data_IF_845319825900
#
_entry.id   IF_845319825900
#
_cell.length_a   1.000
_cell.length_b   1.000
_cell.length_c   1.000
_cell.angle_alpha   90.00
_cell.angle_beta   90.00
_cell.angle_gamma   90.00
#
_symmetry.space_group_name_H-M   'P 1'
#
loop_
_entity.id
_entity.type
_entity.pdbx_description
1 polymer ?
#
# COMPACT_ATOMS: atom_id res chain seq x y z
N UNK A 1 62.66 13.63 -27.53
CA UNK A 1 61.84 13.19 -26.44
C UNK A 1 60.46 14.14 -25.93
N UNK A 2 59.18 13.70 -26.02
CA UNK A 2 58.00 14.48 -25.49
C UNK A 2 57.06 13.38 -25.13
N UNK A 3 56.45 13.86 -23.72
CA UNK A 3 55.70 13.37 -22.67
C UNK A 3 54.25 12.52 -22.71
N UNK A 4 54.34 11.56 -22.25
CA UNK A 4 53.06 10.64 -22.39
C UNK A 4 52.54 10.82 -20.43
N UNK A 5 52.06 11.88 -20.58
CA UNK A 5 51.00 12.02 -19.17
C UNK A 5 49.73 11.11 -19.15
N UNK A 6 49.31 10.67 -17.94
CA UNK A 6 48.16 9.57 -18.46
C UNK A 6 47.17 10.17 -18.45
N UNK A 7 46.12 9.93 -19.20
CA UNK A 7 44.56 10.29 -19.34
C UNK A 7 43.76 10.12 -18.56
N UNK A 8 43.70 11.04 -17.47
CA UNK A 8 42.18 11.17 -16.61
C UNK A 8 40.99 10.83 -17.16
N UNK A 9 40.49 9.64 -16.66
CA UNK A 9 38.80 8.89 -17.37
C UNK A 9 38.24 9.77 -16.39
N UNK A 10 37.41 10.46 -16.02
CA UNK A 10 36.13 11.00 -15.14
C UNK A 10 35.61 9.78 -14.52
N UNK A 11 35.99 9.73 -13.44
CA UNK A 11 34.72 8.33 -12.73
C UNK A 11 33.27 9.11 -13.25
N UNK A 12 32.16 8.11 -13.56
CA UNK A 12 30.91 7.78 -13.86
C UNK A 12 30.29 8.24 -12.90
N UNK A 13 29.78 9.71 -12.97
CA UNK A 13 28.69 10.22 -12.33
C UNK A 13 27.43 9.09 -12.49
N UNK A 14 26.68 8.64 -11.66
CA UNK A 14 25.61 7.59 -11.57
C UNK A 14 24.69 9.27 -12.31
N UNK A 15 24.03 8.92 -13.34
CA UNK A 15 22.42 9.48 -13.72
C UNK A 15 21.66 10.25 -13.15
N UNK A 16 21.59 11.39 -12.72
CA UNK A 16 20.35 12.00 -11.89
C UNK A 16 19.05 11.14 -11.98
N UNK A 17 18.29 9.80 -11.23
CA UNK A 17 17.13 9.82 -11.48
C UNK A 17 16.10 10.42 -12.12
N UNK A 18 15.39 9.90 -13.06
CA UNK A 18 14.89 11.01 -13.36
C UNK A 18 13.20 11.53 -12.84
N UNK A 19 12.97 12.72 -12.93
CA UNK A 19 12.00 13.27 -12.36
C UNK A 19 10.46 12.38 -12.17
N UNK A 20 10.07 11.43 -12.56
CA UNK A 20 9.31 10.34 -12.07
C UNK A 20 9.43 9.70 -10.82
N UNK A 21 10.98 9.09 -10.33
CA UNK A 21 11.37 8.14 -9.38
C UNK A 21 10.91 9.17 -7.88
N UNK A 22 10.32 8.17 -6.81
CA UNK A 22 10.22 9.14 -5.71
C UNK A 22 11.90 9.43 -4.88
N UNK A 23 11.41 10.41 -3.88
CA UNK A 23 12.73 10.71 -3.09
C UNK A 23 13.26 9.22 -2.33
N UNK A 24 13.92 8.43 -2.24
CA UNK A 24 14.14 7.58 -1.19
C UNK A 24 14.93 7.81 0.19
N UNK A 25 14.03 7.88 1.09
CA UNK A 25 14.80 8.12 2.50
C UNK A 25 15.64 7.31 2.65
N UNK A 26 16.90 6.95 2.29
CA UNK A 26 18.30 6.49 2.75
C UNK A 26 18.71 6.96 3.76
N UNK A 27 18.79 8.86 3.63
CA UNK A 27 19.55 9.47 4.88
C UNK A 27 18.80 9.86 6.40
N UNK A 28 19.11 9.81 7.32
CA UNK A 28 17.91 10.34 8.06
C UNK A 28 18.45 11.76 8.01
N UNK A 29 17.24 12.76 7.86
CA UNK A 29 17.43 13.74 8.32
C UNK A 29 17.53 14.60 9.85
N UNK A 30 18.34 16.17 9.79
CA UNK A 30 18.26 16.53 11.60
C UNK A 30 17.26 16.48 12.38
N UNK A 31 17.36 15.33 13.63
CA UNK A 31 16.40 15.42 14.65
C UNK A 31 15.99 16.28 14.89
N UNK A 32 14.79 16.15 15.98
CA UNK A 32 14.49 17.41 16.88
C UNK A 32 15.17 17.05 18.40
N UNK A 33 15.66 18.42 18.79
CA UNK A 33 16.24 18.06 20.15
C UNK A 33 15.21 17.43 21.12
N UNK A 34 13.90 18.31 20.54
CA UNK A 34 13.04 18.18 22.24
C UNK A 34 11.92 17.20 21.33
N UNK A 35 11.08 15.81 21.92
CA UNK A 35 10.38 15.05 21.40
C UNK A 35 9.12 14.86 21.94
N UNK A 36 8.14 15.30 20.97
CA UNK A 36 6.83 14.99 21.20
C UNK A 36 5.91 13.79 21.14
N UNK A 37 5.54 13.53 22.12
CA UNK A 37 4.28 12.03 21.76
C UNK A 37 4.27 11.51 20.91
N UNK A 38 4.39 10.14 20.39
CA UNK A 38 4.87 9.40 19.47
C UNK A 38 5.93 9.41 18.36
N UNK A 39 6.91 10.34 18.84
CA UNK A 39 8.16 10.46 17.67
C UNK A 39 8.87 9.49 18.27
N UNK A 40 9.22 8.49 17.46
CA UNK A 40 10.41 7.53 17.33
C UNK A 40 11.82 7.70 18.17
N UNK A 41 12.64 7.09 18.78
CA UNK A 41 13.36 6.74 19.41
C UNK A 41 15.04 7.14 18.67
N UNK A 42 16.02 7.06 19.16
CA UNK A 42 16.87 7.81 17.88
C UNK A 42 17.39 5.97 17.37
N UNK A 43 17.71 5.29 18.31
CA UNK A 43 17.57 3.78 17.62
C UNK A 43 16.34 3.38 16.39
N UNK A 44 15.32 3.49 16.77
CA UNK A 44 14.11 3.48 16.09
C UNK A 44 14.21 4.12 14.86
N UNK A 45 14.64 5.43 14.82
CA UNK A 45 14.54 6.39 13.48
C UNK A 45 16.34 5.49 12.72
N UNK A 46 17.35 5.41 13.20
CA UNK A 46 18.01 4.66 12.87
C UNK A 46 17.86 3.46 12.30
N UNK A 47 17.49 2.20 13.03
CA UNK A 47 16.63 0.99 12.29
C UNK A 47 16.01 1.21 11.19
N UNK A 48 15.05 2.36 10.98
CA UNK A 48 14.20 2.59 9.52
C UNK A 48 15.11 3.00 8.40
N UNK A 49 16.08 3.70 8.98
CA UNK A 49 16.94 4.08 7.53
C UNK A 49 18.05 2.97 7.70
N UNK A 50 18.87 2.17 8.48
CA UNK A 50 20.04 1.41 8.19
C UNK A 50 18.63 -0.28 7.74
N UNK A 51 17.99 -0.41 7.87
CA UNK A 51 17.24 -1.77 7.47
C UNK A 51 15.63 -1.54 6.97
N UNK A 52 15.45 -0.24 6.90
CA UNK A 52 14.48 -0.23 5.52
C UNK A 52 12.65 0.05 6.62
N UNK A 53 12.56 -0.58 7.65
CA UNK A 53 11.24 -0.37 8.37
C UNK A 53 11.71 0.18 9.89
N UNK A 54 10.84 0.09 10.68
CA UNK A 54 10.76 -0.20 12.01
C UNK A 54 9.27 -0.85 12.55
N UNK A 55 9.83 -1.45 13.80
CA UNK A 55 8.76 -1.96 14.22
C UNK A 55 8.25 -1.38 15.97
N UNK A 56 6.69 -0.27 16.08
CA UNK A 56 6.64 0.25 17.91
C UNK A 56 5.32 -0.85 17.81
N UNK A 57 5.35 -1.26 19.04
CA UNK A 57 4.45 -2.40 19.49
C UNK A 57 3.25 -1.72 20.33
N UNK A 58 3.74 -0.31 20.58
CA UNK A 58 2.73 0.32 22.12
C UNK A 58 2.71 1.45 21.59
N UNK A 59 2.72 2.14 20.16
CA UNK A 59 2.39 3.64 19.39
C UNK A 59 0.78 3.92 20.04
N UNK A 60 0.23 3.37 20.20
CA UNK A 60 -1.40 3.79 19.75
C UNK A 60 -1.42 3.05 21.36
N UNK A 61 -2.43 3.97 22.21
CA UNK A 61 -3.40 3.09 23.11
C UNK A 61 -4.63 1.81 22.33
N UNK A 62 -4.65 0.94 22.66
CA UNK A 62 -6.30 0.50 22.62
C UNK A 62 -7.06 0.64 22.22
N UNK A 63 -7.12 1.78 23.08
CA UNK A 63 -8.49 2.64 23.07
C UNK A 63 -8.80 4.05 21.81
N UNK A 64 -7.35 4.44 21.49
CA UNK A 64 -7.51 5.14 20.26
C UNK A 64 -7.57 4.82 18.84
N UNK A 65 -7.47 3.43 19.25
CA UNK A 65 -8.05 2.78 17.52
C UNK A 65 -9.14 2.14 18.16
N UNK A 66 -9.83 1.95 19.61
CA UNK A 66 -11.16 1.58 18.99
C UNK A 66 -11.81 2.26 18.00
N UNK A 67 -12.38 3.43 18.14
CA UNK A 67 -13.16 4.51 16.96
C UNK A 67 -13.20 3.83 15.28
N UNK A 68 -11.63 3.35 15.59
CA UNK A 68 -11.58 2.57 13.84
C UNK A 68 -12.36 1.40 13.41
N UNK A 69 -11.86 0.75 14.98
CA UNK A 69 -12.76 -0.80 14.54
C UNK A 69 -14.45 -0.03 14.44
N UNK A 70 -14.98 0.53 15.60
CA UNK A 70 -16.12 0.80 15.48
C UNK A 70 -17.13 1.35 13.94
N UNK A 71 -16.23 2.27 13.37
CA UNK A 71 -16.42 2.51 11.95
C UNK A 71 -16.09 1.28 11.16
N UNK A 72 -14.69 0.65 11.23
CA UNK A 72 -15.21 -0.68 10.09
C UNK A 72 -16.41 -1.60 10.43
N UNK A 73 -17.29 -1.73 11.75
CA UNK A 73 -18.05 -2.46 11.88
C UNK A 73 -19.60 -1.96 11.10
N UNK A 74 -19.56 -0.62 11.49
CA UNK A 74 -20.40 -0.21 10.74
C UNK A 74 -20.24 -0.38 9.04
N UNK A 75 -19.31 0.07 8.51
CA UNK A 75 -19.25 -0.51 7.00
C UNK A 75 -19.47 -1.82 6.94
N UNK A 76 -19.26 -2.67 7.64
CA UNK A 76 -19.61 -4.11 7.54
C UNK A 76 -21.18 -4.35 7.60
N UNK A 77 -21.87 -3.30 8.75
CA UNK A 77 -23.19 -3.28 8.67
C UNK A 77 -24.18 -3.02 7.29
N UNK A 78 -23.24 -1.98 6.40
CA UNK A 78 -23.87 -1.37 5.66
C UNK A 78 -23.49 -2.13 4.19
N UNK A 79 -22.44 -2.64 4.37
CA UNK A 79 -22.12 -4.11 3.16
C UNK A 79 -23.08 -5.04 3.24
N UNK A 80 -23.31 -5.35 4.61
CA UNK A 80 -24.00 -7.25 5.01
C UNK A 80 -25.77 -6.12 4.48
N UNK A 81 -26.16 -5.31 5.04
CA UNK A 81 -27.70 -4.58 4.67
C UNK A 81 -28.15 -4.88 2.91
N UNK A 82 -26.73 -4.02 2.60
CA UNK A 82 -27.06 -3.93 0.85
C UNK A 82 -26.62 -5.13 0.28
N UNK A 83 -25.95 -5.93 0.79
CA UNK A 83 -25.78 -7.63 -0.10
C UNK A 83 -27.60 -8.46 0.53
N UNK A 84 -27.88 -8.21 1.80
CA UNK A 84 -28.80 -8.45 1.81
C UNK A 84 -30.42 -8.41 1.16
N UNK A 85 -30.06 -7.11 1.29
CA UNK A 85 -31.92 -6.10 0.33
C UNK A 85 -31.60 -6.57 -1.13
N UNK A 86 -30.23 -6.22 -1.69
CA UNK A 86 -29.50 -7.33 -3.23
C UNK A 86 -30.08 -8.81 -3.56
N UNK A 87 -30.23 -9.64 -2.33
CA UNK A 87 -30.76 -10.83 -2.27
C UNK A 87 -29.50 -11.82 -2.20
N UNK A 88 -28.39 -10.91 -2.62
CA UNK A 88 -27.07 -11.85 -2.53
C UNK A 88 -26.67 -12.89 -1.38
N UNK A 89 -27.14 -12.42 0.15
CA UNK A 89 -26.78 -13.13 1.26
C UNK A 89 -28.24 -13.36 1.84
N UNK A 90 -28.56 -14.46 2.55
CA UNK A 90 -29.96 -14.39 3.46
C UNK A 90 -30.10 -14.19 5.17
N UNK A 91 -28.74 -14.25 5.32
CA UNK A 91 -28.39 -14.01 7.15
C UNK A 91 -27.28 -12.51 6.53
N UNK A 92 -27.76 -11.67 7.55
CA UNK A 92 -26.48 -10.50 7.98
C UNK A 92 -25.74 -10.92 9.27
N UNK A 93 -25.71 -11.88 9.65
CA UNK A 93 -24.67 -12.09 10.42
C UNK A 93 -24.93 -10.87 11.87
N UNK A 94 -25.46 -10.47 12.13
CA UNK A 94 -25.36 -9.41 13.07
C UNK A 94 -25.33 -9.53 14.56
N UNK A 95 -25.11 -10.89 14.97
CA UNK A 95 -24.84 -11.73 16.24
C UNK A 95 -23.39 -12.46 16.32
N UNK A 96 -22.44 -11.94 15.23
CA UNK A 96 -21.17 -12.31 14.81
C UNK A 96 -20.04 -11.27 15.11
N UNK A 97 -19.16 -10.69 15.70
CA UNK A 97 -18.58 -9.62 15.94
C UNK A 97 -17.32 -9.10 14.61
N UNK A 98 -17.36 -8.30 14.32
CA UNK A 98 -15.94 -7.71 13.03
C UNK A 98 -14.95 -8.43 12.96
N UNK A 99 -14.40 -9.41 13.67
CA UNK A 99 -13.44 -10.04 13.22
C UNK A 99 -14.00 -11.77 12.35
N UNK A 100 -15.03 -12.30 12.93
CA UNK A 100 -15.74 -13.19 11.76
C UNK A 100 -16.86 -12.80 11.30
N UNK A 101 -17.32 -11.74 11.66
CA UNK A 101 -18.97 -11.21 10.46
C UNK A 101 -18.36 -10.95 9.16
N UNK A 102 -17.43 -10.36 8.58
CA UNK A 102 -17.32 -10.24 7.32
C UNK A 102 -16.18 -12.03 6.88
N UNK A 103 -16.19 -12.56 7.67
CA UNK A 103 -15.63 -14.03 7.27
C UNK A 103 -16.61 -14.91 6.62
N UNK A 104 -17.98 -14.85 7.40
CA UNK A 104 -19.10 -15.54 7.31
C UNK A 104 -19.78 -14.78 6.19
N UNK A 105 -20.26 -13.19 5.84
CA UNK A 105 -20.09 -12.59 4.52
C UNK A 105 -19.70 -13.35 3.36
N UNK A 106 -18.30 -12.97 3.68
CA UNK A 106 -17.44 -13.87 2.06
C UNK A 106 -17.60 -15.30 2.05
N UNK A 107 -18.48 -16.05 3.16
CA UNK A 107 -18.20 -17.64 2.59
C UNK A 107 -19.68 -17.65 1.95
N UNK A 108 -20.87 -17.07 2.21
CA UNK A 108 -21.70 -16.70 1.94
C UNK A 108 -21.92 -16.29 0.04
N UNK A 109 -21.00 -15.22 0.27
CA UNK A 109 -21.10 -14.11 -1.07
C UNK A 109 -19.28 -13.93 -1.65
N UNK A 110 -18.70 -15.17 -1.88
CA UNK A 110 -17.26 -15.47 -2.37
C UNK A 110 -16.52 -13.43 -2.74
N UNK A 111 -16.06 -13.47 -2.06
CA UNK A 111 -15.38 -11.75 -2.62
C UNK A 111 -16.02 -10.59 -1.85
N UNK A 112 -16.86 -10.99 -1.21
CA UNK A 112 -17.36 -10.04 -0.35
C UNK A 112 -16.52 -8.78 0.21
N UNK A 113 -15.79 -9.24 1.06
CA UNK A 113 -14.13 -8.16 1.12
C UNK A 113 -13.78 -7.70 0.37
N UNK A 114 -13.58 -7.99 -1.36
CA UNK A 114 -13.23 -7.28 -2.44
C UNK A 114 -13.89 -5.58 -2.88
N UNK A 115 -15.69 -6.03 -2.28
CA UNK A 115 -16.34 -5.40 -2.83
C UNK A 115 -16.18 -4.25 -1.74
N UNK A 116 -15.55 -3.99 -0.67
CA UNK A 116 -15.33 -2.98 0.24
C UNK A 116 -13.93 -2.43 0.09
N UNK A 117 -12.97 -3.37 -0.42
CA UNK A 117 -11.21 -3.36 -0.84
C UNK A 117 -11.67 -2.14 -2.32
N UNK A 118 -12.73 -2.04 -3.24
CA UNK A 118 -12.49 -1.67 -4.39
C UNK A 118 -12.37 0.09 -4.50
N UNK A 119 -12.04 0.94 -3.27
CA UNK A 119 -11.52 2.48 -2.89
C UNK A 119 -10.22 2.91 -2.97
N UNK A 120 -9.40 1.91 -2.61
CA UNK A 120 -8.15 2.37 -2.41
C UNK A 120 -6.61 2.32 -2.85
N UNK A 121 -5.56 3.04 -3.36
CA UNK A 121 -4.78 2.94 -4.22
C UNK A 121 -3.88 4.56 -4.05
N UNK A 122 -2.77 4.89 -4.34
CA UNK A 122 -1.32 4.15 -4.18
C UNK A 122 -0.55 5.94 -4.41
N UNK A 123 1.29 5.35 -4.40
CA UNK A 123 1.53 4.75 -3.21
C UNK A 123 2.66 5.98 -2.48
N UNK A 124 3.28 5.48 -1.23
CA UNK A 124 3.89 6.59 -0.48
C UNK A 124 4.93 6.11 0.85
N UNK A 125 5.55 5.90 1.70
CA UNK A 125 6.40 5.62 2.60
C UNK A 125 5.07 5.29 3.66
N UNK A 126 5.05 4.58 3.95
CA UNK A 126 3.54 3.43 4.31
C UNK A 126 3.61 3.16 6.35
N UNK A 127 2.90 3.04 6.86
CA UNK A 127 2.44 2.80 8.44
C UNK A 127 1.56 2.07 7.97
N UNK A 128 1.99 0.70 8.55
CA UNK A 128 0.72 -0.70 8.42
C UNK A 128 0.27 -1.01 9.81
N UNK A 129 -0.82 -0.71 10.15
CA UNK A 129 -1.59 -0.65 11.28
C UNK A 129 -2.45 -1.77 11.54
N UNK A 130 -2.37 -2.65 12.59
CA UNK A 130 -3.20 -3.80 12.77
C UNK A 130 -4.37 -3.17 13.46
N UNK A 131 -6.05 -3.52 13.35
CA UNK A 131 -7.36 -3.46 14.03
C UNK A 131 -6.89 -4.98 15.08
N UNK A 132 -6.17 -5.47 15.22
CA UNK A 132 -5.49 -6.56 16.10
C UNK A 132 -4.29 -7.29 15.97
N UNK A 133 -4.12 -7.86 17.29
CA UNK A 133 -3.04 -8.54 17.02
C UNK A 133 -2.42 -9.37 15.54
N UNK A 134 -1.29 -9.52 15.10
CA UNK A 134 -1.00 -10.12 13.82
C UNK A 134 0.39 -10.78 14.29
N UNK A 135 0.45 -12.30 13.78
CA UNK A 135 1.29 -12.79 13.55
C UNK A 135 1.65 -13.96 12.21
N UNK A 136 2.77 -14.68 12.40
CA UNK A 136 2.46 -15.58 11.18
C UNK A 136 1.47 -16.20 10.67
N UNK A 137 0.96 -16.70 12.00
CA UNK A 137 -0.38 -17.56 11.51
C UNK A 137 -1.48 -16.75 10.57
N UNK A 138 -1.68 -15.69 11.42
CA UNK A 138 -3.18 -14.80 10.93
C UNK A 138 -2.65 -13.88 9.67
N UNK A 139 -1.28 -14.09 9.17
CA UNK A 139 -1.01 -13.37 8.16
C UNK A 139 -0.71 -12.02 8.77
N UNK A 140 0.31 -11.85 9.34
CA UNK A 140 1.42 -10.73 9.20
C UNK A 140 2.21 -10.45 8.36
N UNK A 141 3.02 -9.17 8.34
CA UNK A 141 3.54 -8.53 7.58
C UNK A 141 5.48 -8.88 7.41
N UNK A 142 6.07 -9.27 6.47
CA UNK A 142 7.17 -9.91 5.82
C UNK A 142 7.90 -8.51 5.38
N UNK A 143 9.41 -7.95 5.57
CA UNK A 143 9.96 -7.27 4.70
C UNK A 143 11.50 -7.76 4.59
N UNK A 144 11.57 -7.56 3.48
CA UNK A 144 13.29 -7.46 3.19
C UNK A 144 14.41 -6.65 4.20
N UNK A 145 14.82 -6.99 5.23
CA UNK A 145 15.49 -6.17 5.96
C UNK A 145 16.75 -5.76 5.23
N UNK A 146 17.18 -4.02 4.93
CA UNK A 146 17.90 -3.27 4.01
C UNK A 146 18.14 -3.59 2.38
N UNK A 147 16.84 -4.04 1.86
CA UNK A 147 16.11 -3.80 0.55
C UNK A 147 16.04 -2.93 0.02
N UNK A 148 15.60 -1.73 0.56
CA UNK A 148 15.43 -0.62 -0.18
C UNK A 148 17.20 0.38 0.05
N UNK A 149 18.29 -0.22 -0.06
CA UNK A 149 19.50 0.24 0.12
C UNK A 149 20.04 1.14 -1.22
N UNK A 150 19.79 -0.15 -1.84
CA UNK A 150 20.26 0.61 -3.21
C UNK A 150 19.41 2.02 -3.63
N UNK A 151 18.28 2.00 -3.42
CA UNK A 151 17.46 3.18 -3.96
C UNK A 151 16.90 3.03 -5.38
N UNK A 152 16.34 1.73 -5.49
CA UNK A 152 15.53 1.36 -6.53
C UNK A 152 14.52 0.40 -5.80
N UNK A 153 13.47 -0.17 -6.77
CA UNK A 153 12.69 -1.47 -6.55
C UNK A 153 13.16 -2.45 -7.74
N UNK A 154 12.96 -3.83 -7.61
CA UNK A 154 13.34 -4.61 -8.18
C UNK A 154 11.97 -4.73 -9.63
N UNK A 155 12.34 -5.23 -10.64
CA UNK A 155 11.47 -5.76 -11.76
C UNK A 155 9.90 -6.66 -11.13
N UNK A 156 8.65 -6.01 -10.95
CA UNK A 156 7.76 -6.77 -10.32
C UNK A 156 6.67 -6.94 -12.08
N UNK A 157 6.48 -8.60 -11.47
CA UNK A 157 5.64 -8.99 -12.52
C UNK A 157 4.09 -8.70 -11.68
N UNK A 158 2.97 -9.56 -12.72
CA UNK A 158 1.69 -9.87 -12.32
C UNK A 158 1.05 -10.71 -12.70
N UNK A 159 0.27 -11.37 -12.44
CA UNK A 159 -0.26 -11.09 -10.90
C UNK A 159 -0.31 -12.25 -9.88
N UNK A 160 -0.06 -12.56 -8.42
CA UNK A 160 -0.08 -13.46 -7.75
C UNK A 160 -1.12 -14.47 -7.84
N UNK A 161 -0.98 -15.78 -8.57
CA UNK A 161 -1.93 -16.88 -8.59
C UNK A 161 -3.76 -16.41 -9.08
N UNK A 162 -4.74 -15.85 -8.43
CA UNK A 162 -5.97 -15.98 -8.84
C UNK A 162 -5.75 -14.27 -8.32
N UNK A 163 -5.52 -13.26 -7.91
CA UNK A 163 -5.58 -12.02 -7.48
C UNK A 163 -4.97 -11.07 -9.00
N UNK A 164 -5.35 -9.61 -8.50
CA UNK A 164 -4.22 -8.67 -9.22
C UNK A 164 -3.55 -8.18 -8.34
N UNK A 165 -2.84 -8.89 -7.33
CA UNK A 165 -1.65 -8.19 -7.15
C UNK A 165 -0.84 -8.57 -7.64
N UNK A 166 0.65 -7.55 -7.58
CA UNK A 166 2.03 -7.61 -8.23
C UNK A 166 2.85 -8.86 -7.33
N UNK A 167 3.57 -9.51 -7.58
CA UNK A 167 4.79 -10.10 -7.52
C UNK A 167 6.32 -9.78 -7.57
N UNK A 168 6.70 -10.28 -6.79
CA UNK A 168 8.44 -9.61 -6.85
C UNK A 168 9.21 -10.93 -6.59
N UNK A 169 9.63 -11.71 -8.09
CA UNK A 169 10.38 -12.88 -7.78
C UNK A 169 11.91 -12.91 -7.11
N UNK A 170 11.78 -13.82 -5.90
CA UNK A 170 12.97 -14.28 -5.37
C UNK A 170 14.48 -13.98 -6.23
N UNK A 171 14.32 -14.30 -7.08
CA UNK A 171 15.94 -13.96 -8.18
C UNK A 171 16.09 -12.24 -7.98
N UNK A 172 14.88 -11.55 -8.40
CA UNK A 172 15.09 -10.43 -8.35
C UNK A 172 15.50 -9.44 -7.57
N UNK A 173 14.96 -9.70 -6.25
CA UNK A 173 15.16 -9.60 -4.74
C UNK A 173 16.80 -9.51 -4.78
N UNK A 174 17.44 -11.14 -4.88
CA UNK A 174 18.76 -11.52 -5.02
C UNK A 174 19.85 -10.70 -5.61
N UNK A 175 18.92 -11.05 -7.01
CA UNK A 175 20.07 -10.13 -7.98
C UNK A 175 20.33 -8.48 -7.97
N UNK A 176 18.94 -8.14 -8.56
CA UNK A 176 18.68 -6.79 -8.81
C UNK A 176 18.47 -5.51 -7.13
N UNK A 177 18.45 -6.21 -5.77
CA UNK A 177 18.51 -5.92 -4.92
C UNK A 177 19.70 -6.11 -4.07
N UNK A 178 20.28 -7.59 -4.21
CA UNK A 178 21.86 -8.43 -3.49
C UNK A 178 21.37 -8.60 -2.05
N UNK A 179 19.64 -8.73 -1.77
CA UNK A 179 19.60 -9.10 -0.63
C UNK A 179 19.73 -11.00 -0.14
N UNK A 180 20.20 -11.21 1.02
CA UNK A 180 20.14 -12.69 1.00
C UNK A 180 18.67 -12.89 1.94
N UNK A 181 17.58 -13.75 0.66
CA UNK A 181 16.63 -13.50 1.27
C UNK A 181 16.51 -14.79 2.48
N UNK A 182 17.49 -15.68 2.50
CA UNK A 182 17.74 -16.40 4.13
C UNK A 182 17.68 -15.90 5.62
N UNK A 183 18.51 -14.33 5.05
CA UNK A 183 19.18 -14.17 6.11
C UNK A 183 18.24 -12.42 6.23
N UNK A 184 17.66 -12.11 5.64
CA UNK A 184 17.28 -10.91 5.32
C UNK A 184 15.82 -10.31 5.42
N UNK A 185 15.08 -11.74 5.20
CA UNK A 185 13.36 -11.55 5.41
C UNK A 185 13.56 -11.56 7.35
N UNK A 186 12.22 -10.48 7.59
CA UNK A 186 12.09 -10.60 8.67
C UNK A 186 10.87 -10.48 8.63
N UNK A 187 9.83 -11.37 9.90
CA UNK A 187 8.92 -11.83 10.11
C UNK A 187 8.28 -10.63 11.05
N UNK A 188 7.06 -9.86 10.43
CA UNK A 188 6.78 -8.50 11.67
C UNK A 188 5.13 -8.88 12.33
N UNK A 189 6.18 -9.51 13.37
CA UNK A 189 4.65 -9.55 14.44
C UNK A 189 4.19 -8.15 15.32
N UNK A 190 2.77 -7.73 14.74
CA UNK A 190 2.60 -6.54 15.37
C UNK A 190 1.41 -6.84 16.43
N UNK A 191 1.24 -6.26 17.59
CA UNK A 191 0.56 -6.52 18.36
C UNK A 191 -0.78 -5.31 18.27
N UNK A 192 -1.48 -5.37 19.18
CA UNK A 192 -3.07 -4.22 18.39
C UNK A 192 -1.94 -3.38 19.10
N UNK A 193 -2.67 -2.17 18.73
CA UNK A 193 -1.98 -0.38 19.20
C UNK A 193 -0.21 -0.57 18.83
N UNK A 194 0.31 -1.70 18.17
CA UNK A 194 1.27 -1.57 17.26
C UNK A 194 1.54 -0.88 15.60
N UNK A 195 2.59 -0.88 15.06
CA UNK A 195 2.54 0.08 13.46
C UNK A 195 3.91 -0.55 13.23
N UNK A 196 3.85 -0.93 12.00
CA UNK A 196 5.04 -1.11 11.26
C UNK A 196 5.16 0.09 10.10
N UNK A 197 6.04 0.53 10.36
CA UNK A 197 6.85 1.61 9.12
C UNK A 197 7.86 0.97 8.13
N UNK A 198 7.10 1.26 7.13
CA UNK A 198 7.93 0.60 5.81
C UNK A 198 8.61 1.94 4.95
N UNK A 199 10.27 1.74 4.46
CA UNK A 199 10.37 2.82 3.58
C UNK A 199 9.96 2.68 2.28
N UNK A 200 9.44 3.40 1.03
CA UNK A 200 8.98 3.74 0.26
C UNK A 200 9.87 2.69 -0.89
N UNK A 201 10.98 2.15 -0.59
CA UNK A 201 11.70 0.75 -1.36
C UNK A 201 11.82 -0.26 -0.89
N UNK A 202 11.47 -1.00 0.35
CA UNK A 202 11.53 -1.79 0.68
C UNK A 202 10.46 -3.09 0.39
N UNK A 203 11.23 -4.00 0.05
CA UNK A 203 10.25 -5.22 -0.36
C UNK A 203 9.54 -5.77 0.62
N UNK A 204 8.18 -5.81 0.40
CA UNK A 204 7.37 -6.25 1.91
C UNK A 204 5.75 -7.14 1.25
N UNK A 205 5.81 -8.18 1.93
CA UNK A 205 4.40 -8.68 1.45
C UNK A 205 3.80 -8.88 3.09
N UNK A 206 1.98 -8.87 2.74
CA UNK A 206 1.23 -10.20 3.87
C UNK A 206 2.21 -11.82 3.82
N UNK A 207 2.25 -12.30 5.16
CA UNK A 207 1.84 -13.76 4.74
C UNK A 207 0.22 -14.23 4.59
N UNK A 208 -0.27 -15.21 4.27
CA UNK A 208 -1.85 -16.08 4.09
C UNK A 208 -1.79 -15.95 5.45
N UNK A 209 -3.16 -15.82 5.73
CA UNK A 209 -4.26 -15.43 6.95
C UNK A 209 -4.97 -16.81 7.14
N UNK A 210 -4.52 -18.32 8.15
CA UNK A 210 -4.54 -19.63 7.58
C UNK A 210 -5.96 -19.39 9.10
N UNK A 211 -6.52 -18.27 9.45
CA UNK A 211 -7.12 -18.84 10.60
C UNK A 211 -8.90 -18.04 9.80
N UNK A 212 -9.69 -18.66 10.97
CA UNK A 212 -10.83 -18.33 10.89
C UNK A 212 -11.54 -16.33 10.60
N UNK A 213 -10.88 -15.79 11.17
CA UNK A 213 -11.20 -14.59 11.15
C UNK A 213 -9.96 -13.72 10.29
N UNK A 214 -10.80 -12.17 10.05
CA UNK A 214 -10.30 -11.34 8.88
C UNK A 214 -8.86 -10.69 9.81
N UNK A 215 -8.15 -10.37 9.51
CA UNK A 215 -7.17 -9.94 9.47
C UNK A 215 -6.95 -8.13 8.77
N UNK A 216 -7.88 -7.41 9.49
CA UNK A 216 -8.25 -5.87 9.13
C UNK A 216 -7.04 -5.13 9.61
N UNK A 217 -6.58 -4.01 8.78
CA UNK A 217 -5.62 -3.02 9.03
C UNK A 217 -6.03 -1.69 8.23
N UNK A 218 -5.34 -1.18 8.44
CA UNK A 218 -5.19 0.26 7.93
C UNK A 218 -3.78 0.81 7.47
N UNK A 219 -3.29 1.30 6.45
CA UNK A 219 -1.95 1.59 6.01
C UNK A 219 -1.88 3.29 5.49
N UNK A 220 -1.57 4.11 6.22
CA UNK A 220 -1.51 5.24 6.24
C UNK A 220 -0.18 5.55 5.49
N UNK A 221 -0.67 6.83 4.54
CA UNK A 221 0.84 7.47 3.54
C UNK A 221 1.30 8.19 3.84
N UNK A 222 2.80 8.88 3.77
CA UNK A 222 2.59 10.92 3.39
C UNK A 222 3.94 10.74 2.73
N UNK A 223 3.52 11.79 1.82
CA UNK A 223 4.84 12.53 1.10
C UNK A 223 4.57 14.10 0.71
N UNK A 224 5.31 14.28 0.26
CA UNK A 224 5.95 15.90 -0.08
C UNK A 224 5.08 16.50 -0.75
N UNK A 225 3.97 17.60 -0.12
CA UNK A 225 2.87 17.95 -0.82
C UNK A 225 3.02 18.61 -2.10
N UNK A 226 4.31 18.75 -2.25
CA UNK A 226 4.21 19.53 -4.13
C UNK A 226 5.04 18.88 -4.85
N UNK A 227 4.97 17.24 -4.74
CA UNK A 227 5.43 16.23 -5.54
C UNK A 227 3.70 15.15 -6.21
N UNK A 228 4.29 14.99 -7.45
CA UNK A 228 2.96 14.35 -7.71
C UNK A 228 2.44 12.91 -7.11
N UNK A 229 1.23 13.14 -7.24
CA UNK A 229 0.55 11.96 -6.37
C UNK A 229 -0.24 10.76 -7.14
N UNK A 230 -0.44 9.75 -6.68
CA UNK A 230 -0.02 8.23 -7.70
C UNK A 230 -1.12 8.58 -8.73
N UNK A 231 -2.54 9.07 -9.07
CA UNK A 231 -3.48 9.71 -10.44
C UNK A 231 -3.31 11.03 -10.37
N UNK A 232 -2.47 11.89 -11.12
CA UNK A 232 -2.74 12.91 -11.03
C UNK A 232 -3.72 13.45 -11.27
N UNK A 233 -4.41 14.86 -10.92
CA UNK A 233 -5.15 15.39 -11.04
C UNK A 233 -6.36 14.93 -10.70
N UNK A 234 -6.35 13.93 -10.10
CA UNK A 234 -7.65 13.30 -9.34
C UNK A 234 -8.12 14.04 -7.89
N UNK A 235 -7.44 14.03 -7.22
CA UNK A 235 -7.46 14.56 -5.65
C UNK A 235 -6.19 14.83 -5.03
N UNK A 236 -6.16 15.94 -4.75
CA UNK A 236 -5.01 16.54 -4.12
C UNK A 236 -4.45 15.81 -2.84
N UNK A 237 -3.47 15.77 -2.20
CA UNK A 237 -2.96 14.94 -1.12
C UNK A 237 -3.37 16.60 0.27
N UNK A 238 -3.85 15.89 1.57
CA UNK A 238 -4.36 16.70 2.62
C UNK A 238 -2.65 16.98 3.65
N UNK A 239 -2.47 18.37 3.28
CA UNK A 239 -1.37 19.27 3.87
C UNK A 239 -1.42 19.16 5.53
N UNK A 240 -0.41 18.07 6.09
CA UNK A 240 -0.71 17.78 7.41
C UNK A 240 -0.03 18.08 8.43
N UNK A 241 1.28 18.93 7.64
CA UNK A 241 2.40 20.26 8.79
C UNK A 241 2.78 21.18 7.75
N UNK A 242 3.17 21.88 8.15
CA UNK A 242 3.88 23.08 7.51
C UNK A 242 4.87 23.61 8.48
N UNK A 243 6.60 23.82 8.12
CA UNK A 243 7.64 25.15 8.65
C UNK A 243 7.74 26.07 8.53
N UNK A 244 6.38 26.82 7.32
CA UNK A 244 5.98 27.90 7.44
C UNK A 244 4.91 28.17 8.27
N UNK A 245 3.86 27.71 8.52
CA UNK A 245 2.83 27.88 9.27
C UNK A 245 2.75 26.52 10.35
N UNK A 246 3.05 26.89 11.61
CA UNK A 246 3.01 25.93 12.57
C UNK A 246 1.71 25.38 13.20
N UNK A 247 0.97 26.01 12.69
CA UNK A 247 -0.45 26.17 13.35
C UNK A 247 -1.50 25.41 12.54
N UNK A 248 -0.74 24.88 11.19
CA UNK A 248 -1.43 24.56 9.94
C UNK A 248 -2.79 23.31 10.55
N UNK A 249 -3.73 23.67 10.19
CA UNK A 249 -5.13 22.57 10.44
C UNK A 249 -5.32 21.66 9.36
N UNK A 250 -5.19 20.50 9.07
CA UNK A 250 -5.82 19.96 7.86
C UNK A 250 -7.27 20.43 7.32
N UNK A 251 -7.04 21.00 6.45
CA UNK A 251 -8.20 20.86 5.80
C UNK A 251 -9.01 19.85 5.15
N UNK A 252 -10.20 18.96 6.49
CA UNK A 252 -10.97 17.86 6.00
C UNK A 252 -11.97 18.46 4.65
N UNK A 253 -12.72 19.20 5.71
CA UNK A 253 -13.98 19.52 4.26
C UNK A 253 -13.84 19.46 3.37
N UNK A 254 -12.90 19.94 2.69
CA UNK A 254 -12.04 20.63 1.27
C UNK A 254 -11.59 19.05 1.17
N UNK A 255 -10.63 18.02 1.86
CA UNK A 255 -10.69 16.69 1.27
C UNK A 255 -11.32 15.66 0.92
N UNK A 256 -12.27 15.71 1.53
CA UNK A 256 -13.67 14.84 1.72
C UNK A 256 -14.88 15.57 0.55
N UNK A 257 -14.79 16.61 0.40
CA UNK A 257 -15.74 17.07 -0.76
C UNK A 257 -14.98 16.41 -1.99
N UNK A 258 -14.03 15.95 -2.56
CA UNK A 258 -13.75 15.62 -3.86
C UNK A 258 -13.98 13.59 -4.03
N UNK A 259 -14.92 13.67 -4.49
CA UNK A 259 -15.27 12.23 -4.99
C UNK A 259 -14.21 11.54 -6.08
N UNK A 260 -13.28 11.13 -5.15
CA UNK A 260 -11.92 10.43 -5.55
C UNK A 260 -11.90 9.18 -7.06
N UNK A 261 -13.68 8.46 -6.93
CA UNK A 261 -14.08 7.16 -7.05
C UNK A 261 -14.37 7.29 -8.36
N UNK A 262 -15.22 8.59 -8.60
CA UNK A 262 -15.97 8.67 -9.48
C UNK A 262 -14.89 9.37 -10.74
N UNK A 263 -14.20 10.41 -9.97
CA UNK A 263 -13.14 11.03 -11.10
C UNK A 263 -12.02 10.13 -11.46
N UNK A 264 -11.80 8.85 -10.66
CA UNK A 264 -11.13 8.03 -11.14
C UNK A 264 -11.47 6.89 -12.28
N UNK A 265 -12.94 6.88 -12.05
CA UNK A 265 -13.80 5.66 -13.14
C UNK A 265 -13.78 6.87 -14.78
N UNK A 266 -14.19 7.84 -14.45
CA UNK A 266 -14.15 9.14 -15.44
C UNK A 266 -12.68 8.80 -16.25
N UNK A 267 -11.91 8.98 -15.57
CA UNK A 267 -10.05 8.97 -16.34
C UNK A 267 -10.03 7.60 -16.93
N UNK A 268 -10.42 6.71 -16.22
CA UNK A 268 -10.54 5.12 -16.93
C UNK A 268 -11.12 4.75 -17.85
N UNK A 269 -12.20 5.97 -18.66
CA UNK A 269 -13.14 5.30 -19.29
C UNK A 269 -13.94 4.38 -18.96
N UNK A 270 -13.98 4.20 -17.82
CA UNK A 270 -15.15 3.06 -17.40
C UNK A 270 -16.47 3.98 -17.41
N UNK A 271 -17.73 4.06 -18.10
CA UNK A 271 -18.65 4.71 -17.32
C UNK A 271 -18.78 4.85 -16.05
N UNK A 272 -19.22 5.44 -15.48
CA UNK A 272 -19.25 5.69 -14.05
C UNK A 272 -20.47 4.97 -13.92
N UNK A 273 -20.59 3.97 -12.72
CA UNK A 273 -22.01 3.03 -12.17
C UNK A 273 -22.36 2.00 -13.67
N UNK A 274 -21.92 2.01 -14.96
CA UNK A 274 -22.24 0.49 -15.41
C UNK A 274 -21.34 -1.08 -14.71
N UNK A 275 -20.48 -0.69 -13.97
CA UNK A 275 -20.10 -2.14 -13.00
C UNK A 275 -20.69 -2.48 -12.65
N UNK A 276 -21.31 -3.86 -12.09
CA UNK A 276 -22.10 -4.62 -10.73
C UNK A 276 -21.38 -4.10 -9.52
N UNK A 277 -22.38 -3.24 -8.56
CA UNK A 277 -21.18 -3.54 -7.40
C UNK A 277 -20.95 -4.57 -6.67
N UNK A 278 -21.60 -5.91 -7.04
CA UNK A 278 -21.30 -7.13 -7.03
C UNK A 278 -20.17 -8.11 -7.32
N UNK A 279 -19.70 -7.10 -8.42
CA UNK A 279 -18.08 -7.97 -9.13
C UNK A 279 -17.29 -7.80 -8.56
N UNK A 280 -16.82 -8.70 -7.81
CA UNK A 280 -15.56 -9.20 -7.39
C UNK A 280 -14.52 -8.68 -8.55
N UNK A 281 -14.38 -8.65 -9.61
CA UNK A 281 -13.09 -8.60 -10.34
C UNK A 281 -12.42 -6.92 -10.54
N UNK A 282 -11.55 -7.16 -10.76
CA UNK A 282 -10.47 -5.82 -10.36
C UNK A 282 -9.84 -5.78 -11.56
N UNK A 283 -10.10 -4.91 -12.33
CA UNK A 283 -9.06 -4.58 -13.65
C UNK A 283 -9.33 -2.98 -13.89
N UNK A 284 -8.00 -2.51 -14.34
CA UNK A 284 -7.15 -1.04 -14.48
C UNK A 284 -5.73 -1.29 -15.12
N UNK A 285 -5.65 0.24 -15.79
CA UNK A 285 -4.54 0.26 -16.26
C UNK A 285 -3.33 0.27 -15.70
N UNK A 286 -3.19 0.13 -14.55
CA UNK A 286 -2.18 -0.08 -13.65
C UNK A 286 -1.11 -1.73 -13.48
N UNK A 287 -2.34 -2.18 -14.41
CA UNK A 287 -2.43 -3.74 -14.10
C UNK A 287 -0.65 -3.72 -15.21
N UNK A 288 -1.09 -2.85 -16.50
CA UNK A 288 -0.28 -2.83 -17.55
C UNK A 288 1.16 -2.54 -17.24
N UNK A 289 1.45 -1.78 -16.15
CA UNK A 289 2.66 -1.56 -15.68
C UNK A 289 3.90 -2.38 -15.43
N UNK A 290 3.16 -3.40 -15.13
CA UNK A 290 4.14 -5.31 -15.24
C UNK A 290 4.03 -5.81 -15.99
N UNK A 291 4.68 -6.89 -16.36
CA UNK A 291 4.63 -7.98 -17.43
C UNK A 291 3.23 -8.71 -16.98
N UNK A 292 2.31 -8.95 -17.68
CA UNK A 292 1.34 -10.42 -16.96
C UNK A 292 2.03 -11.50 -17.63
N UNK A 293 2.49 -12.21 -16.53
CA UNK A 293 2.69 -13.61 -16.66
C UNK A 293 1.82 -14.79 -16.10
N UNK A 294 0.87 -14.51 -15.38
CA UNK A 294 -0.41 -14.99 -14.91
C UNK A 294 -1.34 -15.00 -15.42
N UNK A 295 -2.03 -15.95 -15.80
CA UNK A 295 -3.56 -15.24 -15.83
C UNK A 295 -4.87 -16.05 -15.02
N UNK A 296 -5.98 -15.22 -15.09
CA UNK A 296 -7.10 -15.39 -14.07
C UNK A 296 -7.88 -14.26 -14.89
N UNK A 297 -8.89 -14.30 -13.67
CA UNK A 297 -10.59 -13.11 -13.72
C UNK A 297 -10.42 -12.25 -14.14
N UNK A 298 -9.04 -11.46 -13.45
CA UNK A 298 -8.93 -9.88 -13.25
C UNK A 298 -7.77 -9.44 -14.27
N UNK A 299 -6.87 -10.56 -14.90
CA UNK A 299 -6.26 -10.41 -16.30
C UNK A 299 -7.10 -10.39 -17.35
N UNK A 300 -7.99 -11.45 -17.43
CA UNK A 300 -8.84 -11.67 -18.72
C UNK A 300 -9.32 -10.34 -19.23
N UNK A 301 -9.75 -9.75 -17.75
CA UNK A 301 -10.88 -8.92 -18.29
C UNK A 301 -10.24 -7.28 -18.53
N UNK A 302 -8.79 -7.54 -18.53
CA UNK A 302 -8.10 -6.00 -18.58
C UNK A 302 -7.45 -6.79 -20.23
N UNK A 303 -7.14 -7.69 -20.40
CA UNK A 303 -6.68 -8.40 -22.03
C UNK A 303 -7.67 -8.50 -22.26
N UNK A 304 -9.33 -9.25 -22.41
CA UNK A 304 -9.94 -9.47 -23.85
C UNK A 304 -10.71 -8.39 -24.49
N UNK A 305 -10.49 -8.50 -25.55
CA UNK A 305 -11.50 -8.40 -26.72
C UNK A 305 -12.24 -7.06 -26.65
N UNK A 306 -13.03 -6.51 -25.46
CA UNK A 306 -14.25 -5.11 -25.38
C UNK A 306 -13.67 -4.33 -25.17
N UNK A 307 -12.11 -3.49 -25.46
CA UNK A 307 -11.69 -2.41 -25.50
C UNK A 307 -10.68 -1.94 -27.01
N UNK A 308 -11.33 -1.24 -28.24
CA UNK A 308 -10.71 -1.44 -29.17
C UNK A 308 -10.07 0.13 -29.35
N UNK A 309 -9.54 0.62 -28.46
CA UNK A 309 -9.04 1.81 -27.54
C UNK A 309 -7.84 1.25 -26.75
N UNK A 310 -6.37 1.61 -26.81
CA UNK A 310 -5.23 2.15 -25.26
C UNK A 310 -5.73 2.87 -24.93
N UNK A 311 -5.71 3.60 -23.52
CA UNK A 311 -6.15 4.29 -23.39
C UNK A 311 -4.85 5.24 -22.92
N UNK A 312 -4.99 6.34 -23.30
CA UNK A 312 -4.00 7.27 -23.23
C UNK A 312 -3.32 7.67 -22.07
N UNK A 313 -2.35 7.21 -21.79
CA UNK A 313 -1.47 7.51 -20.58
C UNK A 313 0.24 7.42 -20.90
N UNK A 314 0.59 8.24 -20.10
CA UNK A 314 2.37 8.40 -20.85
C UNK A 314 2.79 7.09 -19.68
N UNK A 315 3.80 6.71 -19.69
CA UNK A 315 4.49 5.83 -19.00
C UNK A 315 5.61 6.99 -18.36
N UNK A 316 5.24 6.86 -17.10
CA UNK A 316 6.11 7.40 -16.19
C UNK A 316 7.41 6.67 -16.15
#
# INVERSE_FOLDING_TARGET
>A
MADTGPTDTPQGKEAAPPACCPEVYTKPPPQPTEKKPGQLSQEQVRQYFDEGYVLVKDFFQPEELQPVRDAVEELVDELAQRMHKAGKITDTHQNAGLFSRLTLLNNDFPGAAVVLHKKGKLPQPTAWIPLLDTNKDNGCMQVVKGGHRKGITARHVCCVGGTWYVELPEDEIQNTLGCDLKNDIVTCEVPYGGVLFLNNAIPHRSLENNTDKIRWSLDLRWQHPYKPCGFEGIKDVIPMRSAKNPDLKPDWEKFESVDRTGNQQRQMNNEAGAEDEFDTTIQGPWMLRWEIVNHNKHTRSILGEDRGKNPNWTKA
#
